data_IF_114304570944
#
_entry.id   IF_114304570944
#
_cell.length_a   1.000
_cell.length_b   1.000
_cell.length_c   1.000
_cell.angle_alpha   90.00
_cell.angle_beta   90.00
_cell.angle_gamma   90.00
#
_symmetry.space_group_name_H-M   'P 1'
#
loop_
_entity.id
_entity.type
_entity.pdbx_description
1 polymer ?
#
# COMPACT_ATOMS: atom_id res chain seq x y z
N UNK A 1 26.44 5.20 -13.21
CA UNK A 1 26.70 5.33 -13.27
C UNK A 1 25.84 5.51 -12.20
N UNK A 2 25.68 5.24 -12.60
CA UNK A 2 24.78 5.68 -11.58
C UNK A 2 24.59 4.67 -11.55
N UNK A 3 24.06 5.07 -11.52
CA UNK A 3 23.58 4.72 -11.44
C UNK A 3 23.30 4.54 -10.77
N UNK A 4 23.27 4.31 -11.01
CA UNK A 4 22.63 4.41 -10.03
C UNK A 4 21.70 4.23 -9.26
N UNK A 5 21.49 4.74 -9.25
CA UNK A 5 20.81 5.07 -9.13
C UNK A 5 19.67 4.39 -9.45
N UNK A 6 19.93 3.94 -9.68
CA UNK A 6 18.39 3.07 -10.21
C UNK A 6 17.88 2.40 -9.23
N UNK A 7 19.09 1.91 -9.31
CA UNK A 7 18.63 1.14 -8.21
C UNK A 7 17.45 2.21 -7.39
N UNK A 8 16.99 3.50 -7.82
CA UNK A 8 16.41 3.97 -7.57
C UNK A 8 14.61 3.36 -7.51
N UNK A 9 13.77 3.22 -6.63
CA UNK A 9 12.63 2.86 -6.45
C UNK A 9 11.72 2.95 -7.74
N UNK A 10 11.05 2.44 -8.34
CA UNK A 10 10.08 2.77 -9.44
C UNK A 10 8.64 2.86 -8.92
N UNK A 11 8.03 3.78 -9.52
CA UNK A 11 6.28 3.71 -9.02
C UNK A 11 5.74 2.50 -9.81
N UNK A 12 4.84 1.85 -9.29
CA UNK A 12 3.94 0.97 -9.21
C UNK A 12 2.72 1.09 -9.40
N UNK A 13 2.29 0.91 -10.64
CA UNK A 13 0.45 1.53 -10.65
C UNK A 13 0.03 1.00 -9.88
N UNK A 14 -0.98 1.65 -9.51
CA UNK A 14 -2.58 1.23 -8.58
C UNK A 14 -3.66 1.40 -9.43
N UNK A 15 -4.36 0.66 -9.86
CA UNK A 15 -5.25 0.89 -10.80
C UNK A 15 -6.40 -0.47 -10.26
N UNK A 16 -7.24 -0.36 -9.76
CA UNK A 16 -8.07 -1.11 -8.69
C UNK A 16 -9.76 -1.14 -8.83
N UNK A 17 -10.66 -1.63 -9.66
CA UNK A 17 -12.14 -1.79 -9.56
C UNK A 17 -12.45 -2.50 -8.55
N UNK A 18 -12.84 -2.23 -7.23
CA UNK A 18 -13.53 -2.95 -6.09
C UNK A 18 -15.22 -2.71 -5.96
N UNK A 19 -16.07 -4.00 -6.10
CA UNK A 19 -17.63 -3.82 -6.08
C UNK A 19 -17.72 -3.34 -4.94
N UNK A 20 -18.90 -2.81 -4.26
CA UNK A 20 -19.66 -2.62 -3.28
C UNK A 20 -19.41 -3.34 -2.05
N UNK A 21 -19.03 -3.06 -1.33
CA UNK A 21 -18.68 -3.79 -0.27
C UNK A 21 -17.77 -5.07 -0.17
N UNK A 22 -16.47 -4.88 -1.24
CA UNK A 22 -15.46 -5.75 -1.55
C UNK A 22 -14.32 -5.48 -1.15
N UNK A 23 -13.50 -5.94 -1.12
CA UNK A 23 -11.45 -5.93 -0.93
C UNK A 23 -10.92 -5.91 -1.85
N UNK A 24 -9.79 -4.96 -2.13
CA UNK A 24 -9.25 -4.67 -3.03
C UNK A 24 -7.71 -4.96 -2.47
N UNK A 25 -6.56 -5.43 -3.34
CA UNK A 25 -5.67 -4.94 -2.66
C UNK A 25 -4.13 -5.62 -3.70
N UNK A 26 -3.25 -4.41 -2.88
CA UNK A 26 -1.66 -5.03 -3.86
C UNK A 26 -0.84 -5.12 -2.78
N UNK A 27 -0.37 -6.11 -2.74
CA UNK A 27 1.16 -6.81 -1.81
C UNK A 27 2.24 -6.91 -2.68
N UNK A 28 3.24 -6.92 -1.66
CA UNK A 28 4.70 -6.39 -2.16
C UNK A 28 5.41 -7.30 -0.93
N UNK A 29 6.66 -7.97 -1.23
CA UNK A 29 7.38 -8.18 -0.53
C UNK A 29 8.62 -7.40 -0.08
N UNK A 30 8.93 -6.97 1.29
CA UNK A 30 9.80 -5.80 1.74
C UNK A 30 10.55 -6.70 2.72
N UNK A 31 11.49 -6.07 3.00
CA UNK A 31 12.94 -6.66 4.02
C UNK A 31 12.53 -5.61 4.93
N UNK A 32 12.90 -5.64 6.49
CA UNK A 32 13.48 -5.25 7.34
C UNK A 32 14.16 -3.70 7.42
N UNK A 33 13.72 -2.97 7.24
CA UNK A 33 14.38 -0.96 7.18
C UNK A 33 13.68 -0.76 5.22
N UNK A 34 13.48 -1.79 4.28
CA UNK A 34 12.35 -0.66 3.68
C UNK A 34 11.37 -0.02 3.73
N UNK A 35 11.66 0.71 2.77
CA UNK A 35 10.49 2.03 3.33
C UNK A 35 9.47 1.78 2.00
N UNK A 36 7.79 1.42 2.32
CA UNK A 36 7.14 1.66 1.32
C UNK A 36 6.33 2.94 1.12
N UNK A 37 6.18 3.58 0.07
CA UNK A 37 5.87 4.87 -0.03
C UNK A 37 4.43 4.80 -0.82
N UNK A 38 3.46 5.38 -0.97
CA UNK A 38 1.89 5.39 -1.55
C UNK A 38 1.06 6.60 -1.52
N UNK A 39 0.41 6.83 -2.45
CA UNK A 39 -0.31 7.92 -3.18
C UNK A 39 -1.40 6.88 -3.48
N UNK A 40 -2.51 7.33 -3.05
CA UNK A 40 -3.65 6.97 -4.01
C UNK A 40 -4.75 8.15 -3.93
N UNK A 41 -5.89 7.97 -5.32
CA UNK A 41 -7.38 8.41 -4.51
C UNK A 41 -8.25 7.63 -5.37
N UNK A 42 -9.32 7.51 -4.38
CA UNK A 42 -10.40 6.84 -4.58
C UNK A 42 -11.49 7.67 -4.93
N UNK A 43 -12.53 6.92 -5.76
CA UNK A 43 -13.87 7.81 -6.24
C UNK A 43 -14.95 7.39 -5.27
N UNK A 44 -14.79 7.25 -4.11
CA UNK A 44 -15.61 7.40 -2.90
C UNK A 44 -14.97 7.13 -1.55
N UNK A 45 -15.22 7.59 -0.49
CA UNK A 45 -14.22 7.18 0.87
C UNK A 45 -14.65 5.79 1.03
N UNK A 46 -13.38 5.02 1.13
CA UNK A 46 -12.90 3.51 1.43
C UNK A 46 -11.83 3.43 3.01
N UNK A 47 -12.40 2.50 3.29
CA UNK A 47 -11.65 1.97 4.53
C UNK A 47 -10.46 1.42 4.02
N UNK A 48 -8.79 2.15 4.30
CA UNK A 48 -7.53 1.33 3.80
C UNK A 48 -6.89 1.22 4.85
N UNK A 49 -5.61 0.23 4.51
CA UNK A 49 -4.96 -0.20 5.58
C UNK A 49 -3.96 -0.67 5.15
N UNK A 50 -2.82 -0.94 5.88
CA UNK A 50 -1.38 -1.25 5.55
C UNK A 50 -1.53 -2.32 6.60
N UNK A 51 -1.02 -3.41 5.93
CA UNK A 51 -1.28 -4.96 6.92
C UNK A 51 0.20 -6.03 6.17
N UNK A 52 0.19 -6.46 7.35
CA UNK A 52 1.06 -7.92 7.42
C UNK A 52 0.48 -8.97 8.12
N UNK A 53 0.72 -10.19 8.07
CA UNK A 53 0.61 -11.56 8.67
C UNK A 53 1.73 -11.99 9.47
N UNK A 54 1.29 -12.37 11.13
CA UNK A 54 2.24 -13.19 11.89
C UNK A 54 1.86 -14.11 12.23
N UNK A 55 2.30 -15.74 11.48
CA UNK A 55 1.20 -16.12 11.63
C UNK A 55 -0.46 -16.34 11.46
N UNK A 56 -1.20 -16.34 12.95
CA UNK A 56 -2.38 -16.67 12.49
C UNK A 56 -3.18 -14.61 12.47
N UNK A 57 -2.17 -14.00 13.02
CA UNK A 57 -2.34 -12.85 13.38
C UNK A 57 -2.33 -11.48 12.51
N UNK A 58 -3.11 -10.38 11.92
CA UNK A 58 -3.23 -9.65 11.37
C UNK A 58 -2.40 -8.17 12.14
N UNK A 59 -1.64 -7.90 11.38
CA UNK A 59 -1.09 -6.39 12.05
C UNK A 59 -1.20 -5.02 11.03
N UNK A 60 -1.57 -3.93 12.00
CA UNK A 60 -2.28 -2.90 11.05
C UNK A 60 -1.13 -1.75 11.60
N UNK A 61 -0.36 -1.85 10.80
CA UNK A 61 0.95 -0.45 10.91
C UNK A 61 -0.39 0.95 11.20
N UNK A 62 -0.86 0.67 9.79
CA UNK A 62 -1.83 2.00 9.42
C UNK A 62 -3.64 1.26 8.85
N UNK A 63 -4.30 1.81 9.82
CA UNK A 63 -5.56 1.36 9.71
C UNK A 63 -6.20 2.98 9.38
N UNK A 64 -7.23 3.34 8.34
CA UNK A 64 -7.83 4.42 8.58
C UNK A 64 -8.88 4.14 7.50
N UNK A 65 -10.26 4.89 8.23
CA UNK A 65 -11.38 4.74 7.96
C UNK A 65 -12.03 6.26 6.95
N UNK A 66 -13.08 5.30 6.22
CA UNK A 66 -13.09 6.59 4.85
C UNK A 66 -12.72 7.21 4.59
N UNK A 67 -11.73 7.01 3.82
CA UNK A 67 -10.79 7.78 3.09
C UNK A 67 -10.85 8.28 1.87
N UNK A 68 -10.89 9.33 0.80
CA UNK A 68 -10.87 9.41 -0.39
C UNK A 68 -9.65 9.33 -1.03
N UNK A 69 -8.44 9.57 -0.20
CA UNK A 69 -7.07 9.68 -0.95
C UNK A 69 -6.03 9.81 0.36
N UNK A 70 -5.29 9.66 0.39
CA UNK A 70 -3.79 9.01 1.44
C UNK A 70 -2.65 9.61 0.45
N UNK A 71 -1.27 9.81 0.94
CA UNK A 71 0.07 10.33 0.80
C UNK A 71 0.80 9.79 1.99
N UNK A 72 1.23 8.46 2.07
CA UNK A 72 2.02 8.41 3.30
C UNK A 72 3.04 7.26 2.80
N UNK A 73 4.39 7.10 4.06
CA UNK A 73 5.35 6.03 4.14
C UNK A 73 5.55 5.48 5.64
N UNK A 74 5.82 3.85 5.45
CA UNK A 74 5.90 3.43 5.99
C UNK A 74 7.24 2.42 6.06
N UNK A 75 7.81 2.46 7.12
CA UNK A 75 9.48 1.74 7.09
C UNK A 75 9.15 0.52 7.68
N UNK A 76 9.13 -1.13 7.03
CA UNK A 76 8.92 -2.18 7.82
C UNK A 76 10.06 -2.38 8.67
N UNK A 77 9.24 -2.92 9.60
CA UNK A 77 10.12 -3.44 10.53
C UNK A 77 10.67 -4.86 10.75
N UNK A 78 10.22 -5.38 9.53
CA UNK A 78 10.36 -7.09 9.40
C UNK A 78 10.65 -7.36 7.89
N UNK A 79 10.81 -8.59 7.42
CA UNK A 79 10.96 -8.79 6.40
C UNK A 79 9.48 -9.63 5.99
N UNK A 80 8.51 -9.67 5.57
CA UNK A 80 7.59 -9.83 5.10
C UNK A 80 6.79 -9.74 4.18
N UNK A 81 5.34 -10.28 3.44
CA UNK A 81 4.85 -9.53 1.92
C UNK A 81 3.75 -9.08 3.22
N UNK A 82 4.03 -7.23 2.65
CA UNK A 82 3.04 -6.38 3.45
C UNK A 82 1.88 -5.85 1.99
N UNK A 83 0.74 -5.44 2.41
CA UNK A 83 -0.38 -5.04 1.68
C UNK A 83 -0.98 -4.07 2.05
N UNK A 84 -1.34 -3.02 0.73
CA UNK A 84 -2.08 -2.50 0.95
C UNK A 84 -3.46 -2.47 0.48
N UNK A 85 -4.47 -1.98 1.73
CA UNK A 85 -5.92 -2.84 0.81
C UNK A 85 -7.17 -1.85 1.27
N UNK A 86 -7.69 -1.85 0.21
CA UNK A 86 -9.01 -0.86 0.71
C UNK A 86 -10.16 -1.87 0.50
N UNK A 87 -11.45 -1.39 1.46
CA UNK A 87 -12.40 -1.78 1.64
C UNK A 87 -13.50 -0.85 1.18
N UNK A 88 -14.09 -1.34 0.02
CA UNK A 88 -15.45 -0.21 -0.60
C UNK A 88 -16.48 -0.09 0.59
N UNK A 89 -17.35 1.08 0.56
CA UNK A 89 -18.26 1.36 0.88
C UNK A 89 -19.68 -0.17 0.45
N UNK A 90 -20.56 -0.27 1.76
CA UNK A 90 -21.26 -1.30 1.57
C UNK A 90 -22.17 -1.12 0.21
N UNK A 91 -22.74 0.46 -0.08
CA UNK A 91 -23.40 0.58 -1.16
C UNK A 91 -23.02 0.99 -2.46
N UNK A 92 -21.47 1.01 -2.29
CA UNK A 92 -21.05 1.86 -3.74
C UNK A 92 -19.52 1.27 -4.38
N UNK A 93 -19.50 0.70 -5.89
CA UNK A 93 -18.23 0.05 -5.55
C UNK A 93 -17.21 1.55 -6.29
N UNK A 94 -15.99 1.11 -6.29
CA UNK A 94 -15.11 2.09 -6.40
C UNK A 94 -14.25 1.89 -6.99
N UNK A 95 -13.01 3.19 -7.37
CA UNK A 95 -12.13 3.06 -8.55
C UNK A 95 -10.76 3.71 -7.39
N UNK A 96 -9.94 2.99 -7.00
CA UNK A 96 -8.74 3.34 -6.64
C UNK A 96 -7.37 3.56 -7.45
N UNK A 97 -7.00 4.76 -7.85
CA UNK A 97 -5.41 4.94 -8.56
C UNK A 97 -4.81 5.67 -7.89
N UNK A 98 -3.45 5.78 -8.32
CA UNK A 98 -2.02 5.96 -7.57
C UNK A 98 -1.20 5.10 -8.34
N UNK A 99 -0.46 5.31 -6.86
CA UNK A 99 1.64 4.59 -6.86
C UNK A 99 1.87 4.06 -5.63
N UNK A 100 2.32 3.14 -6.01
CA UNK A 100 3.25 2.94 -4.71
C UNK A 100 4.57 2.41 -5.04
N UNK A 101 5.98 2.63 -4.56
CA UNK A 101 7.07 2.47 -4.62
C UNK A 101 8.19 1.74 -3.36
N UNK A 102 8.69 1.16 -3.61
CA UNK A 102 9.55 0.60 -2.37
C UNK A 102 11.38 1.37 -2.34
N UNK A 103 11.78 1.94 -1.42
CA UNK A 103 13.52 1.98 -1.01
C UNK A 103 13.81 1.33 -0.25
N UNK A 104 14.97 1.04 -0.92
CA UNK A 104 15.77 -0.26 0.06
C UNK A 104 16.51 1.01 1.24
N UNK A 105 16.52 0.01 2.63
CA UNK A 105 17.24 0.60 3.65
C UNK A 105 18.76 0.93 3.52
N UNK A 106 19.23 2.07 3.72
CA UNK A 106 20.75 2.61 3.37
C UNK A 106 21.23 2.25 2.43
N UNK A 107 20.12 2.88 1.07
CA UNK A 107 20.17 2.59 -0.06
C UNK A 107 21.82 3.81 -0.30
N UNK A 108 22.64 3.16 -0.26
CA UNK A 108 23.75 3.57 -0.22
C UNK A 108 24.36 3.22 -1.57
#
# INVERSE_FOLDING_TARGET
>A
LGGSGNTAAKDQSIDLKIAAGKVGEVCMPLRAGDTLAWNFSASAPADFNLHHHIGKEVVLPIDRQAVAADRARHTADRANDWCLMWTAPAAQAITVKGSWRVAAKGGK
#
